data_IF_932761309177
#
_entry.id   IF_932761309177
#
_cell.length_a   1.000
_cell.length_b   1.000
_cell.length_c   1.000
_cell.angle_alpha   90.00
_cell.angle_beta   90.00
_cell.angle_gamma   90.00
#
_symmetry.space_group_name_H-M   'P 1'
#
loop_
_entity.id
_entity.type
_entity.pdbx_description
1 polymer ?
#
# COMPACT_ATOMS: atom_id res chain seq x y z
N UNK A 1 27.31 -26.38 -12.67
CA UNK A 1 28.03 -25.13 -11.17
C UNK A 1 28.28 -24.28 -12.00
N UNK A 2 27.28 -22.84 -11.87
CA UNK A 2 28.11 -21.48 -12.06
C UNK A 2 28.12 -20.69 -11.34
N UNK A 3 28.67 -19.74 -11.61
CA UNK A 3 28.81 -18.60 -10.79
C UNK A 3 27.86 -17.24 -11.55
N UNK A 4 26.51 -17.42 -10.97
CA UNK A 4 25.93 -16.15 -11.35
C UNK A 4 26.91 -14.57 -10.33
N UNK A 5 26.78 -13.94 -11.60
CA UNK A 5 26.94 -12.67 -10.77
C UNK A 5 25.98 -11.42 -11.32
N UNK A 6 25.11 -10.85 -10.51
CA UNK A 6 24.45 -9.90 -10.73
C UNK A 6 24.41 -8.20 -11.03
N UNK A 7 23.95 -7.82 -11.82
CA UNK A 7 23.97 -6.45 -12.52
C UNK A 7 24.32 -5.89 -11.37
N UNK A 8 24.92 -4.45 -11.05
CA UNK A 8 25.10 -3.55 -10.05
C UNK A 8 23.60 -2.67 -10.21
N UNK A 9 23.34 -2.52 -9.11
CA UNK A 9 21.92 -1.86 -8.73
C UNK A 9 22.34 -0.19 -8.50
N UNK A 10 22.14 0.60 -8.74
CA UNK A 10 22.39 2.23 -8.51
C UNK A 10 21.12 2.35 -7.38
N UNK A 11 20.45 3.07 -6.48
CA UNK A 11 19.20 3.68 -5.73
C UNK A 11 19.76 5.35 -5.10
N UNK A 12 19.16 6.17 -5.62
CA UNK A 12 19.32 7.47 -4.90
C UNK A 12 17.78 7.78 -4.07
N UNK A 13 17.87 8.64 -2.76
CA UNK A 13 17.60 8.27 -2.21
C UNK A 13 17.28 10.12 -1.89
N UNK A 14 16.05 11.19 -1.48
CA UNK A 14 15.68 12.04 -1.09
C UNK A 14 15.04 12.29 -0.06
N UNK A 15 15.75 12.11 1.38
CA UNK A 15 14.65 12.78 2.62
C UNK A 15 15.37 12.07 3.57
N UNK A 16 14.88 12.27 5.10
CA UNK A 16 13.43 13.23 4.78
C UNK A 16 13.89 14.35 5.18
N UNK A 17 13.13 15.40 4.61
CA UNK A 17 13.16 16.48 4.64
C UNK A 17 12.47 17.03 6.22
N UNK A 18 12.75 17.68 6.86
CA UNK A 18 12.27 18.30 8.39
C UNK A 18 12.16 19.62 8.84
N UNK A 19 11.37 20.05 8.87
CA UNK A 19 11.49 21.88 9.61
C UNK A 19 11.03 21.46 11.42
N UNK A 20 12.08 22.19 12.11
CA UNK A 20 11.86 22.09 13.34
C UNK A 20 12.33 23.08 14.44
N UNK A 21 11.95 22.96 15.67
CA UNK A 21 12.51 23.91 16.47
C UNK A 21 12.45 25.15 16.69
N UNK A 22 10.70 25.49 15.59
CA UNK A 22 10.47 26.99 15.37
C UNK A 22 9.54 27.39 16.72
N UNK A 23 10.20 28.85 17.18
CA UNK A 23 9.93 29.44 17.94
C UNK A 23 9.84 30.81 17.54
N UNK A 24 8.91 31.33 17.43
CA UNK A 24 8.56 33.25 17.42
C UNK A 24 8.36 33.63 18.61
N UNK A 25 9.50 34.75 19.10
CA UNK A 25 9.23 35.57 20.37
C UNK A 25 8.60 37.21 20.36
N UNK A 26 7.78 37.47 20.43
CA UNK A 26 7.54 39.15 20.30
C UNK A 26 7.01 39.59 21.98
N UNK A 27 8.28 40.90 22.17
CA UNK A 27 8.59 41.65 23.19
C UNK A 27 8.09 42.88 22.65
N UNK A 28 6.55 43.28 22.86
CA UNK A 28 6.84 44.55 22.62
C UNK A 28 6.59 45.56 23.39
N UNK A 29 6.95 44.99 24.99
CA UNK A 29 7.31 46.17 25.77
C UNK A 29 8.97 46.82 25.62
N UNK A 30 10.17 45.84 25.02
CA UNK A 30 11.24 46.00 24.58
C UNK A 30 11.59 46.67 23.00
N UNK A 31 10.13 46.02 22.41
CA UNK A 31 10.37 46.28 20.70
C UNK A 31 11.22 45.13 20.15
N UNK A 32 11.47 44.18 20.85
CA UNK A 32 12.24 42.77 20.85
C UNK A 32 11.65 41.83 19.85
N UNK A 33 11.87 41.20 18.53
CA UNK A 33 11.32 40.02 18.07
C UNK A 33 12.60 38.97 17.99
N UNK A 34 12.37 37.82 17.94
CA UNK A 34 13.20 36.74 17.69
C UNK A 34 12.75 35.35 17.44
N UNK A 35 13.40 34.98 16.39
CA UNK A 35 12.44 33.84 15.78
C UNK A 35 13.87 32.98 15.11
N UNK A 36 14.24 31.81 15.99
CA UNK A 36 14.36 30.48 15.94
C UNK A 36 13.98 29.69 14.87
N UNK A 37 14.66 28.53 13.85
CA UNK A 37 14.12 27.48 13.33
C UNK A 37 15.37 26.70 12.88
N UNK A 38 15.24 25.78 12.32
CA UNK A 38 15.98 24.36 11.99
C UNK A 38 15.13 23.59 10.67
N UNK A 39 16.30 23.86 9.62
CA UNK A 39 16.05 22.85 8.51
C UNK A 39 16.75 21.72 8.66
N UNK A 40 16.16 20.51 8.27
CA UNK A 40 16.99 19.97 7.88
C UNK A 40 16.49 18.67 6.56
N UNK A 41 17.74 18.04 5.66
CA UNK A 41 17.67 17.48 4.38
C UNK A 41 18.30 16.32 4.63
N UNK A 42 18.09 15.06 4.51
CA UNK A 42 19.14 13.56 4.61
C UNK A 42 18.97 13.61 3.18
N UNK A 43 19.80 12.50 2.59
CA UNK A 43 19.99 11.73 1.36
C UNK A 43 20.94 10.69 1.68
N UNK A 44 20.57 9.76 0.57
CA UNK A 44 21.68 8.80 0.32
C UNK A 44 21.38 8.18 -0.99
N UNK A 45 22.43 7.62 -0.89
CA UNK A 45 23.00 6.67 -2.39
C UNK A 45 23.45 5.38 -1.68
N UNK A 46 22.46 4.25 -2.47
CA UNK A 46 22.76 2.89 -2.43
C UNK A 46 23.47 1.66 -3.90
N UNK A 47 24.76 1.23 -3.87
CA UNK A 47 25.11 0.49 -4.54
C UNK A 47 24.80 -1.12 -4.05
N UNK A 48 24.88 -1.85 -4.51
CA UNK A 48 25.30 -3.45 -4.26
C UNK A 48 25.48 -4.16 -5.45
N UNK A 49 25.85 -5.01 -5.11
CA UNK A 49 26.68 -6.68 -6.40
C UNK A 49 26.31 -8.33 -5.62
N UNK A 50 25.50 -8.40 -6.20
CA UNK A 50 25.93 -10.03 -5.58
C UNK A 50 26.12 -10.92 -6.29
N UNK A 51 26.97 -11.98 -5.79
CA UNK A 51 27.74 -13.58 -6.52
C UNK A 51 27.39 -14.37 -5.65
N UNK A 52 27.50 -15.74 -6.83
CA UNK A 52 27.41 -16.92 -5.83
C UNK A 52 27.90 -17.99 -6.34
N UNK A 53 27.65 -18.95 -5.84
CA UNK A 53 27.44 -20.33 -6.01
C UNK A 53 26.45 -21.31 -5.99
N UNK A 54 26.28 -22.28 -7.02
CA UNK A 54 25.08 -23.03 -7.38
C UNK A 54 24.84 -24.20 -7.56
N UNK A 55 24.06 -24.80 -7.03
CA UNK A 55 23.99 -26.66 -7.79
C UNK A 55 22.38 -27.05 -7.67
N UNK A 56 22.35 -26.91 -8.90
CA UNK A 56 21.23 -27.18 -9.46
C UNK A 56 20.74 -28.38 -9.87
N UNK A 57 19.45 -29.37 -9.44
CA UNK A 57 19.17 -30.91 -9.89
C UNK A 57 17.84 -30.32 -10.44
N UNK A 58 17.65 -31.05 -11.73
CA UNK A 58 16.71 -31.32 -12.51
C UNK A 58 15.82 -32.69 -12.07
N UNK A 59 14.54 -32.73 -12.33
CA UNK A 59 13.91 -33.72 -12.11
C UNK A 59 12.35 -34.14 -13.56
N UNK A 60 12.51 -34.56 -14.35
CA UNK A 60 11.38 -34.65 -15.05
C UNK A 60 10.67 -36.24 -15.21
N UNK A 61 9.35 -35.68 -14.47
CA UNK A 61 8.49 -36.72 -14.27
C UNK A 61 7.11 -36.88 -14.82
N UNK A 62 6.53 -37.73 -14.85
CA UNK A 62 5.19 -37.79 -15.54
C UNK A 62 3.85 -38.17 -14.76
N UNK A 63 2.79 -37.44 -14.82
CA UNK A 63 1.67 -38.03 -14.06
C UNK A 63 1.05 -39.01 -14.64
N UNK A 64 0.55 -39.83 -14.55
CA UNK A 64 0.01 -40.77 -14.83
C UNK A 64 -1.75 -40.89 -15.54
N UNK A 65 -1.63 -40.03 -16.46
CA UNK A 65 -2.63 -39.54 -16.80
C UNK A 65 -3.18 -40.22 -18.12
N UNK A 66 -4.38 -40.17 -18.73
CA UNK A 66 -4.24 -40.21 -20.66
C UNK A 66 -4.70 -38.96 -21.50
N UNK A 67 -3.50 -38.62 -22.11
CA UNK A 67 -2.76 -38.42 -22.03
C UNK A 67 -1.95 -38.24 -20.92
N UNK A 68 -0.44 -38.75 -20.62
CA UNK A 68 0.46 -38.28 -19.55
C UNK A 68 0.88 -37.00 -19.30
N UNK A 69 0.96 -36.24 -18.64
CA UNK A 69 1.36 -34.58 -18.44
C UNK A 69 2.69 -34.86 -17.72
N UNK A 70 3.88 -34.25 -18.69
CA UNK A 70 5.35 -34.74 -18.19
C UNK A 70 5.57 -33.27 -17.31
N UNK A 71 5.63 -33.48 -16.20
CA UNK A 71 6.24 -32.41 -15.25
C UNK A 71 7.88 -32.52 -14.78
N UNK A 72 8.40 -31.24 -15.03
CA UNK A 72 9.63 -31.09 -15.10
C UNK A 72 9.99 -30.48 -13.90
N UNK A 73 10.28 -30.49 -12.24
CA UNK A 73 10.62 -29.83 -11.21
C UNK A 73 12.05 -29.59 -11.05
N UNK A 74 12.56 -28.44 -10.37
CA UNK A 74 14.06 -28.34 -10.34
C UNK A 74 14.28 -27.72 -9.25
N UNK A 75 15.05 -28.19 -8.34
CA UNK A 75 15.44 -27.23 -7.10
C UNK A 75 17.07 -26.90 -7.41
N UNK A 76 17.40 -25.80 -6.74
CA UNK A 76 18.23 -25.08 -6.58
C UNK A 76 18.91 -24.68 -5.57
N UNK A 77 20.60 -25.07 -5.13
CA UNK A 77 20.84 -24.46 -3.76
C UNK A 77 21.81 -24.28 -3.94
N UNK A 78 22.44 -23.07 -3.12
CA UNK A 78 23.52 -22.69 -3.22
C UNK A 78 23.85 -21.61 -2.31
N UNK A 79 24.95 -20.77 -1.95
CA UNK A 79 25.71 -19.69 -1.44
C UNK A 79 25.47 -18.24 -2.06
N UNK A 80 24.85 -17.07 -1.46
CA UNK A 80 25.05 -15.84 -1.28
C UNK A 80 25.63 -15.15 -1.27
N UNK A 81 26.83 -14.09 -1.36
CA UNK A 81 27.20 -13.19 -1.53
C UNK A 81 26.74 -12.15 -1.87
N UNK A 82 26.23 -11.19 -0.64
CA UNK A 82 26.05 -9.91 -1.38
C UNK A 82 26.68 -8.56 -0.81
N UNK A 83 27.66 -7.53 -1.83
CA UNK A 83 28.24 -6.74 -0.98
C UNK A 83 27.42 -5.29 -1.28
N UNK A 84 27.35 -4.14 -0.33
CA UNK A 84 26.67 -3.34 -0.40
C UNK A 84 26.90 -1.79 -0.08
N UNK A 85 27.29 -0.99 -0.45
CA UNK A 85 28.01 0.16 -0.36
C UNK A 85 26.86 1.36 -0.78
N UNK A 86 26.66 1.71 1.02
CA UNK A 86 26.03 3.11 0.76
C UNK A 86 26.75 4.60 1.50
N UNK A 87 26.15 5.46 0.56
CA UNK A 87 27.00 6.77 1.19
C UNK A 87 25.66 7.60 1.75
N UNK A 88 25.92 8.43 2.37
CA UNK A 88 24.89 8.84 3.49
C UNK A 88 25.16 10.31 3.37
N UNK A 89 24.66 11.21 3.84
CA UNK A 89 24.61 12.47 3.90
C UNK A 89 23.46 13.45 4.19
N UNK A 90 23.57 14.74 5.17
CA UNK A 90 22.82 15.17 5.32
C UNK A 90 23.03 17.00 5.50
N UNK A 91 21.79 18.03 5.09
CA UNK A 91 22.11 19.33 5.37
C UNK A 91 21.37 19.93 6.63
N UNK A 92 21.50 20.48 7.57
CA UNK A 92 21.34 21.24 8.76
C UNK A 92 21.64 22.19 9.14
N UNK A 93 20.45 23.09 8.74
CA UNK A 93 20.42 24.69 9.08
C UNK A 93 20.02 25.40 10.17
N UNK A 94 20.59 25.82 11.06
CA UNK A 94 19.75 26.37 12.28
C UNK A 94 19.88 27.66 11.66
N UNK A 95 18.77 28.09 12.32
CA UNK A 95 18.81 29.94 12.23
C UNK A 95 18.32 30.61 13.43
N UNK A 96 18.73 32.00 13.48
CA UNK A 96 18.09 32.60 14.42
C UNK A 96 18.02 33.79 14.36
N UNK A 97 16.90 34.57 14.37
CA UNK A 97 16.87 35.91 13.60
C UNK A 97 16.29 36.56 14.55
N UNK A 98 17.15 38.06 15.51
CA UNK A 98 16.88 38.26 16.41
C UNK A 98 16.64 40.38 15.70
N UNK A 99 15.53 40.93 16.54
CA UNK A 99 15.64 42.32 16.26
C UNK A 99 15.39 43.11 17.39
N UNK A 100 16.12 43.98 17.74
CA UNK A 100 16.00 44.61 19.10
C UNK A 100 16.41 46.26 18.59
N UNK A 101 15.36 46.92 18.19
CA UNK A 101 15.75 48.43 19.00
C UNK A 101 16.63 49.03 17.51
N UNK A 102 15.40 48.89 16.63
CA UNK A 102 16.79 48.58 15.21
C UNK A 102 17.78 48.07 14.61
N UNK A 103 18.38 47.11 15.59
CA UNK A 103 19.50 46.12 14.92
C UNK A 103 19.05 44.71 14.63
N UNK A 104 19.13 44.55 13.87
CA UNK A 104 18.84 42.46 13.13
C UNK A 104 20.35 41.97 13.67
N UNK A 105 20.12 40.99 14.25
CA UNK A 105 20.94 39.91 13.58
C UNK A 105 20.63 38.30 13.74
N UNK A 106 21.32 37.97 12.52
CA UNK A 106 20.76 36.54 12.02
C UNK A 106 22.19 35.62 12.12
N UNK A 107 22.10 34.76 13.05
CA UNK A 107 22.85 33.86 13.24
C UNK A 107 22.25 32.57 12.09
N UNK A 108 23.41 31.84 11.45
CA UNK A 108 23.02 30.40 10.52
C UNK A 108 24.40 29.53 11.26
N UNK A 109 23.95 28.21 11.41
CA UNK A 109 24.36 27.40 11.75
C UNK A 109 24.33 26.02 10.27
N UNK A 110 25.33 26.14 9.72
CA UNK A 110 25.32 24.90 8.45
C UNK A 110 26.36 24.12 9.46
N UNK A 111 25.23 22.86 9.35
CA UNK A 111 26.27 21.64 9.39
C UNK A 111 26.02 20.39 8.06
N UNK A 112 27.03 20.20 8.06
CA UNK A 112 27.01 18.83 6.97
C UNK A 112 27.59 17.81 7.03
N UNK A 113 26.84 16.44 7.38
CA UNK A 113 27.17 15.31 7.73
C UNK A 113 27.14 14.53 6.13
N UNK A 114 28.11 13.38 6.70
CA UNK A 114 28.66 12.50 5.37
C UNK A 114 29.05 11.22 6.37
N UNK A 115 28.41 10.39 5.56
CA UNK A 115 28.68 9.44 5.83
C UNK A 115 28.77 8.08 5.00
N UNK A 116 29.35 6.54 5.10
CA UNK A 116 29.64 5.53 4.54
C UNK A 116 29.58 4.49 4.81
N UNK A 117 28.74 3.42 4.70
CA UNK A 117 28.61 2.25 5.06
C UNK A 117 28.64 1.10 3.94
N UNK A 118 29.78 -0.02 4.66
CA UNK A 118 29.75 -1.12 3.42
C UNK A 118 29.25 -2.09 4.41
N UNK A 119 28.38 -2.98 3.57
CA UNK A 119 28.09 -4.37 4.04
C UNK A 119 28.17 -5.64 3.32
N UNK A 120 28.22 -6.68 4.03
CA UNK A 120 28.27 -7.84 3.45
C UNK A 120 27.58 -8.97 4.21
N UNK A 121 27.00 -9.37 3.20
CA UNK A 121 25.64 -10.61 3.73
C UNK A 121 26.45 -11.68 2.71
N UNK A 122 26.35 -12.87 3.49
CA UNK A 122 26.40 -14.36 3.11
C UNK A 122 25.25 -14.84 3.33
N UNK A 123 24.75 -15.35 2.88
CA UNK A 123 23.24 -16.26 2.43
C UNK A 123 23.24 -17.49 2.02
N UNK A 124 22.80 -18.82 2.95
CA UNK A 124 22.31 -19.43 1.62
C UNK A 124 21.13 -19.57 1.38
N UNK A 125 20.78 -20.49 0.10
CA UNK A 125 19.19 -20.08 -0.43
C UNK A 125 19.12 -21.43 -0.82
N UNK A 126 17.88 -21.66 -1.26
CA UNK A 126 17.11 -22.94 -2.24
C UNK A 126 16.24 -22.16 -2.82
N UNK A 127 15.94 -22.62 -3.99
CA UNK A 127 14.80 -21.96 -5.21
C UNK A 127 14.50 -23.24 -5.66
N UNK A 128 13.06 -23.83 -5.43
CA UNK A 128 12.37 -24.49 -5.89
C UNK A 128 11.13 -24.03 -7.37
N UNK A 129 11.11 -24.70 -8.13
CA UNK A 129 10.91 -24.25 -9.69
C UNK A 129 9.99 -25.68 -10.14
N UNK A 130 9.17 -25.53 -10.82
CA UNK A 130 8.11 -25.69 -11.63
C UNK A 130 8.11 -25.35 -13.12
N UNK A 131 8.34 -26.17 -14.39
CA UNK A 131 8.11 -25.93 -15.49
C UNK A 131 8.82 -24.56 -15.67
N UNK A 132 9.97 -24.31 -14.73
CA UNK A 132 10.85 -22.62 -14.83
C UNK A 132 9.43 -21.63 -13.88
N UNK A 133 8.38 -21.94 -13.43
CA UNK A 133 7.91 -21.10 -12.32
C UNK A 133 8.77 -20.88 -11.35
N UNK A 134 9.02 -20.46 -10.50
CA UNK A 134 10.00 -19.62 -9.28
C UNK A 134 8.70 -20.25 -8.52
N UNK A 135 8.37 -21.38 -7.58
CA UNK A 135 7.36 -21.53 -6.78
C UNK A 135 7.97 -20.73 -5.03
N UNK A 136 9.30 -21.14 -4.83
CA UNK A 136 9.72 -20.64 -3.60
C UNK A 136 11.19 -20.38 -3.36
N UNK A 137 11.64 -19.38 -3.21
CA UNK A 137 13.01 -19.26 -2.75
C UNK A 137 13.36 -18.88 -1.56
N UNK A 138 13.85 -19.40 -0.38
CA UNK A 138 14.50 -19.40 0.69
C UNK A 138 15.64 -18.96 1.11
N UNK A 139 15.87 -18.26 2.00
CA UNK A 139 17.07 -17.61 2.13
C UNK A 139 17.29 -17.67 3.80
N UNK A 140 18.36 -18.15 4.01
CA UNK A 140 18.93 -18.14 5.19
C UNK A 140 20.32 -17.54 5.43
N UNK A 141 19.83 -16.33 6.27
CA UNK A 141 21.33 -15.43 6.37
C UNK A 141 22.08 -16.16 7.45
N UNK A 142 23.41 -16.26 6.82
CA UNK A 142 24.81 -17.01 7.89
C UNK A 142 25.50 -16.01 8.72
N UNK A 143 25.37 -15.43 7.65
CA UNK A 143 26.87 -13.85 8.44
C UNK A 143 26.24 -12.85 7.74
N UNK A 144 26.79 -11.98 8.47
CA UNK A 144 26.82 -10.18 8.36
C UNK A 144 27.39 -9.77 8.80
N UNK A 145 28.51 -8.95 7.99
CA UNK A 145 29.51 -7.79 8.26
C UNK A 145 29.02 -6.62 8.01
N UNK A 146 29.09 -5.36 9.05
CA UNK A 146 28.63 -4.00 8.77
C UNK A 146 30.05 -3.07 9.35
N UNK A 147 30.62 -2.07 8.44
CA UNK A 147 31.80 -1.26 8.34
C UNK A 147 30.96 0.34 8.23
N UNK A 148 31.27 0.98 9.28
CA UNK A 148 30.66 2.55 8.83
C UNK A 148 31.39 3.28 9.50
N UNK A 149 32.03 4.49 8.65
CA UNK A 149 32.22 6.12 9.20
C UNK A 149 31.56 7.08 8.88
N UNK A 150 31.43 7.53 9.64
CA UNK A 150 30.97 9.46 9.07
C UNK A 150 30.81 10.65 10.16
N UNK A 151 31.46 11.56 9.64
CA UNK A 151 31.91 13.17 9.74
C UNK A 151 30.92 14.24 9.84
N UNK A 152 31.04 14.82 10.63
CA UNK A 152 30.84 16.17 10.63
C UNK A 152 30.67 17.29 10.00
N UNK A 153 30.25 18.42 10.00
CA UNK A 153 31.22 19.47 9.88
C UNK A 153 30.25 20.81 9.97
N UNK A 154 30.68 21.83 10.69
CA UNK A 154 29.83 22.68 11.15
C UNK A 154 30.37 24.22 11.00
N UNK A 155 29.84 25.06 9.72
CA UNK A 155 29.87 26.58 9.70
C UNK A 155 29.22 27.88 10.18
N UNK A 156 29.61 28.43 11.52
CA UNK A 156 29.02 29.29 12.14
C UNK A 156 28.44 30.56 11.18
N UNK A 157 27.89 31.72 10.36
CA UNK A 157 27.58 32.52 10.07
C UNK A 157 26.95 33.70 10.71
N UNK A 158 27.24 34.64 10.88
CA UNK A 158 26.56 36.03 11.63
C UNK A 158 26.61 37.28 10.99
N UNK A 159 25.27 37.18 10.58
CA UNK A 159 25.19 38.75 9.74
C UNK A 159 24.42 39.88 11.05
N UNK A 160 24.66 41.02 10.80
CA UNK A 160 24.05 42.01 12.05
C UNK A 160 24.01 43.35 11.27
N UNK A 161 23.09 43.88 11.41
CA UNK A 161 22.64 45.44 10.86
C UNK A 161 22.07 46.32 12.30
N UNK A 162 23.45 47.33 12.64
CA UNK A 162 23.56 47.58 13.96
C UNK A 162 23.61 49.36 13.28
N UNK A 163 23.64 50.53 13.78
CA UNK A 163 23.71 51.75 13.87
C UNK A 163 24.03 52.09 12.04
N UNK A 164 23.33 51.30 11.14
CA UNK A 164 23.02 51.57 9.80
C UNK A 164 24.44 50.88 9.47
N UNK A 165 24.71 50.09 9.48
CA UNK A 165 26.28 49.37 9.18
C UNK A 165 25.56 48.11 9.31
N UNK A 166 26.19 47.37 7.92
CA UNK A 166 25.96 45.58 8.04
C UNK A 166 27.42 45.13 8.23
N UNK A 167 27.13 44.34 8.86
CA UNK A 167 28.56 43.08 9.38
C UNK A 167 28.27 42.24 8.96
N UNK A 168 29.05 40.95 8.21
CA UNK A 168 29.26 39.64 8.38
C UNK A 168 30.41 38.71 8.98
N UNK A 169 30.35 38.02 9.74
CA UNK A 169 31.24 37.20 10.60
C UNK A 169 30.81 35.92 10.38
N UNK A 170 32.43 34.96 10.03
CA UNK A 170 32.32 33.47 9.71
C UNK A 170 33.05 33.09 10.79
N UNK A 171 32.64 32.08 11.20
CA UNK A 171 33.33 31.50 12.45
C UNK A 171 34.56 30.11 11.64
N UNK A 172 34.89 29.88 12.74
CA UNK A 172 35.73 28.90 12.50
C UNK A 172 34.98 27.71 11.98
N UNK A 173 35.46 26.65 11.02
CA UNK A 173 34.92 25.55 10.62
C UNK A 173 35.23 24.92 11.75
N UNK A 174 34.16 23.71 12.93
CA UNK A 174 34.39 23.00 13.30
C UNK A 174 34.15 21.44 12.37
N UNK A 175 34.80 20.34 13.21
CA UNK A 175 34.58 18.77 12.39
C UNK A 175 35.23 17.57 13.23
N UNK A 176 34.21 16.89 13.10
CA UNK A 176 34.40 15.54 14.35
C UNK A 176 34.23 14.47 13.53
N UNK A 177 34.17 13.48 13.90
CA UNK A 177 33.54 12.08 13.72
C UNK A 177 31.91 11.64 14.43
N UNK A 178 31.04 11.42 13.74
CA UNK A 178 30.07 11.20 14.33
C UNK A 178 29.62 9.61 14.10
N UNK A 179 28.75 8.68 14.91
CA UNK A 179 27.96 7.79 14.97
C UNK A 179 27.55 7.74 13.38
N UNK A 180 26.86 7.21 12.10
CA UNK A 180 26.64 6.97 10.69
C UNK A 180 25.05 7.14 11.15
N UNK A 181 24.85 6.61 12.43
CA UNK A 181 23.24 6.47 12.75
C UNK A 181 22.26 7.70 13.54
N UNK A 182 23.54 8.62 13.11
CA UNK A 182 22.87 10.07 13.57
C UNK A 182 22.66 11.17 12.39
N UNK A 183 23.08 10.14 11.34
CA UNK A 183 22.62 10.90 9.58
C UNK A 183 20.97 10.17 9.48
N UNK A 184 19.73 10.74 9.97
CA UNK A 184 18.65 10.61 9.67
C UNK A 184 18.60 10.36 8.04
N UNK A 185 18.67 9.16 7.36
CA UNK A 185 18.21 9.16 5.77
C UNK A 185 17.27 7.87 5.54
N UNK A 186 16.57 8.33 4.39
CA UNK A 186 15.37 7.08 3.92
C UNK A 186 16.40 6.10 3.19
N UNK A 187 17.37 5.39 3.96
CA UNK A 187 18.19 4.60 3.33
C UNK A 187 17.57 3.03 3.10
N UNK A 188 16.93 2.94 1.89
CA UNK A 188 16.23 1.37 2.17
C UNK A 188 17.57 0.44 1.98
N UNK A 189 17.75 -0.58 3.24
CA UNK A 189 19.22 -1.38 2.40
C UNK A 189 18.21 -3.18 1.91
N UNK A 190 19.66 -2.87 1.27
CA UNK A 190 18.89 -4.14 -0.07
C UNK A 190 18.95 -5.81 0.83
N UNK A 191 18.37 -6.29 1.46
CA UNK A 191 18.33 -7.90 1.93
C UNK A 191 17.79 -8.46 1.25
N UNK A 192 18.27 -9.80 0.65
CA UNK A 192 17.78 -10.67 -0.29
C UNK A 192 16.04 -11.57 1.16
N UNK A 193 15.00 -11.55 0.65
CA UNK A 193 13.85 -12.24 1.08
C UNK A 193 13.23 -13.50 0.53
N UNK A 194 13.04 -14.19 1.90
CA UNK A 194 12.23 -15.66 1.60
C UNK A 194 11.09 -15.12 0.52
N UNK A 195 10.50 -15.79 -0.59
CA UNK A 195 9.77 -15.27 -1.65
C UNK A 195 9.02 -16.79 -2.14
N UNK A 196 7.93 -17.10 -1.74
CA UNK A 196 6.63 -17.65 -2.06
C UNK A 196 5.88 -17.42 -2.77
N UNK A 197 5.66 -18.22 -3.65
CA UNK A 197 4.11 -18.02 -4.47
C UNK A 197 3.08 -18.96 -3.73
N UNK A 198 1.67 -18.18 -3.49
CA UNK A 198 0.36 -18.90 -3.05
C UNK A 198 0.43 -20.02 -4.10
N UNK A 199 -0.28 -20.89 -3.73
CA UNK A 199 -0.38 -22.33 -4.79
C UNK A 199 -1.69 -21.78 -5.30
N UNK A 200 -1.92 -20.60 -5.45
CA UNK A 200 -3.28 -20.28 -6.01
C UNK A 200 -2.01 -19.64 -7.64
N UNK A 201 -1.65 -18.80 -6.92
CA UNK A 201 -0.40 -17.97 -8.24
C UNK A 201 0.05 -19.13 -9.29
N UNK A 202 0.86 -20.02 -8.42
CA UNK A 202 1.28 -21.31 -9.13
C UNK A 202 0.44 -22.13 -10.17
N UNK A 203 -1.22 -21.86 -9.92
CA UNK A 203 -2.24 -22.54 -10.20
C UNK A 203 -2.15 -22.04 -11.36
N UNK A 204 -2.81 -21.00 -11.55
CA UNK A 204 -2.87 -19.46 -12.65
C UNK A 204 -1.62 -19.94 -13.27
N UNK A 205 -0.76 -19.24 -13.01
CA UNK A 205 0.17 -19.39 -13.88
C UNK A 205 0.52 -20.66 -14.52
N UNK A 206 0.22 -21.47 -14.43
CA UNK A 206 0.25 -23.18 -15.39
C UNK A 206 -0.52 -22.88 -15.65
N UNK A 207 -1.96 -22.42 -15.74
CA UNK A 207 -2.78 -22.44 -16.68
C UNK A 207 -2.87 -21.32 -17.73
N UNK A 208 -2.11 -20.44 -17.70
CA UNK A 208 -1.90 -19.45 -18.48
C UNK A 208 -1.20 -19.76 -19.54
N UNK A 209 -0.06 -20.71 -18.83
CA UNK A 209 0.96 -22.06 -20.27
C UNK A 209 0.25 -22.46 -20.53
N UNK A 210 -0.91 -22.83 -20.29
CA UNK A 210 -1.50 -24.21 -21.16
C UNK A 210 -1.32 -25.60 -20.93
N UNK A 211 -0.56 -25.32 -19.54
CA UNK A 211 0.08 -27.00 -18.89
C UNK A 211 -0.76 -27.43 -18.41
N UNK A 212 -1.93 -27.05 -17.44
CA UNK A 212 -2.93 -28.09 -16.76
C UNK A 212 -4.11 -27.35 -17.82
N UNK A 213 -4.38 -29.09 -17.87
CA UNK A 213 -5.78 -29.15 -18.54
C UNK A 213 -7.17 -27.79 -18.29
N UNK A 214 -7.62 -27.54 -19.17
CA UNK A 214 -8.78 -26.39 -19.17
C UNK A 214 -10.12 -26.91 -17.59
N UNK A 215 -10.42 -28.20 -17.79
CA UNK A 215 -11.37 -28.49 -16.85
C UNK A 215 -10.89 -28.13 -15.20
N UNK A 216 -9.58 -28.24 -15.25
CA UNK A 216 -8.97 -27.57 -14.03
C UNK A 216 -8.90 -25.99 -13.50
N UNK A 217 -8.53 -25.59 -14.74
CA UNK A 217 -8.58 -23.81 -14.67
C UNK A 217 -9.78 -23.34 -14.56
N UNK A 218 -11.07 -24.06 -15.22
CA UNK A 218 -12.41 -23.86 -15.45
C UNK A 218 -13.04 -23.89 -13.98
N UNK A 219 -12.32 -24.58 -13.18
CA UNK A 219 -12.77 -25.02 -11.89
C UNK A 219 -12.81 -24.34 -11.31
N UNK A 220 -11.19 -23.91 -11.20
CA UNK A 220 -11.04 -22.26 -10.40
C UNK A 220 -11.35 -21.30 -10.00
N UNK A 221 -11.69 -21.08 -11.54
CA UNK A 221 -12.58 -19.97 -11.85
C UNK A 221 -13.50 -19.84 -11.37
N UNK A 222 -14.40 -21.11 -11.41
CA UNK A 222 -16.04 -21.26 -10.39
C UNK A 222 -15.83 -21.47 -8.65
N UNK A 223 -14.18 -21.76 -8.66
CA UNK A 223 -14.70 -22.39 -7.40
C UNK A 223 -13.74 -20.53 -6.23
N UNK A 224 -13.50 -20.00 -6.86
CA UNK A 224 -13.15 -18.56 -6.81
C UNK A 224 -14.19 -17.42 -6.37
N UNK A 225 -15.55 -18.41 -6.47
CA UNK A 225 -16.74 -17.75 -6.23
C UNK A 225 -17.04 -18.13 -4.83
N UNK A 226 -16.33 -19.30 -4.23
CA UNK A 226 -16.70 -19.75 -3.09
C UNK A 226 -15.76 -19.02 -1.78
N UNK A 227 -14.82 -18.07 -2.19
CA UNK A 227 -13.54 -18.06 -1.10
C UNK A 227 -14.43 -17.06 -0.34
N UNK A 228 -15.25 -17.48 1.00
CA UNK A 228 -15.47 -16.79 2.02
C UNK A 228 -16.21 -15.69 2.06
N UNK A 229 -16.97 -15.29 0.97
CA UNK A 229 -18.20 -14.11 1.32
C UNK A 229 -19.69 -14.51 1.14
N UNK A 230 -19.84 -15.88 1.06
CA UNK A 230 -21.14 -16.43 1.32
C UNK A 230 -21.98 -15.47 1.95
N UNK A 231 -23.33 -15.40 1.37
CA UNK A 231 -24.62 -15.40 2.47
C UNK A 231 -25.00 -15.32 4.06
N UNK A 232 -25.08 -14.86 4.83
CA UNK A 232 -25.65 -15.26 5.96
C UNK A 232 -26.61 -15.83 6.10
N UNK A 233 -26.77 -16.75 5.12
CA UNK A 233 -28.36 -17.64 4.83
C UNK A 233 -27.81 -19.23 5.30
N UNK A 234 -28.26 -19.76 5.82
CA UNK A 234 -27.37 -21.20 6.21
C UNK A 234 -28.18 -22.13 5.26
N UNK A 235 -29.29 -22.03 4.50
CA UNK A 235 -29.55 -22.78 3.37
C UNK A 235 -28.36 -22.37 2.09
N UNK A 236 -27.97 -21.11 1.91
CA UNK A 236 -26.97 -20.62 0.94
C UNK A 236 -25.55 -21.75 1.08
N UNK A 237 -25.24 -22.00 2.50
CA UNK A 237 -23.87 -22.42 2.35
C UNK A 237 -24.47 -24.13 3.01
N UNK A 238 -24.82 -24.63 2.45
CA UNK A 238 -24.87 -26.29 3.01
C UNK A 238 -23.72 -26.93 2.99
N UNK A 239 -22.24 -26.77 2.09
CA UNK A 239 -21.04 -27.50 1.94
C UNK A 239 -20.06 -26.49 3.21
N UNK A 240 -20.86 -25.68 3.90
CA UNK A 240 -19.86 -24.75 4.89
C UNK A 240 -19.64 -26.00 6.31
N UNK A 241 -18.87 -25.94 7.23
CA UNK A 241 -18.88 -26.51 8.15
C UNK A 241 -19.53 -25.63 9.44
N UNK A 242 -20.31 -25.96 10.65
CA UNK A 242 -20.92 -25.59 11.27
C UNK A 242 -20.18 -24.46 12.09
N UNK A 243 -18.93 -24.94 12.40
CA UNK A 243 -18.13 -24.10 13.65
C UNK A 243 -17.84 -22.46 12.45
N UNK A 244 -17.06 -22.92 11.11
CA UNK A 244 -17.20 -21.61 10.47
C UNK A 244 -18.30 -20.65 10.29
N UNK A 245 -19.71 -21.72 9.91
CA UNK A 245 -20.27 -20.47 9.71
C UNK A 245 -20.92 -19.98 11.25
N UNK A 246 -21.20 -20.46 11.91
CA UNK A 246 -21.17 -19.87 13.49
C UNK A 246 -20.41 -18.59 14.12
N UNK A 247 -19.07 -18.83 13.79
CA UNK A 247 -17.82 -17.77 13.84
C UNK A 247 -18.02 -16.90 12.90
N UNK A 248 -18.33 -16.93 11.30
CA UNK A 248 -18.61 -15.87 11.15
C UNK A 248 -20.43 -14.85 11.02
N UNK A 249 -20.97 -15.73 11.12
CA UNK A 249 -22.73 -15.17 10.82
C UNK A 249 -23.59 -14.95 12.08
N UNK A 250 -23.19 -15.75 13.06
CA UNK A 250 -23.67 -16.04 14.32
C UNK A 250 -22.56 -15.42 15.46
N UNK A 251 -23.78 -15.26 16.42
CA UNK A 251 -23.04 -14.61 18.13
C UNK A 251 -22.09 -15.54 18.53
N UNK A 252 -21.13 -15.89 19.38
CA UNK A 252 -20.59 -16.63 20.58
C UNK A 252 -21.98 -17.41 21.20
N UNK A 253 -22.40 -16.48 21.44
CA UNK A 253 -23.57 -17.42 22.46
C UNK A 253 -24.06 -18.62 21.89
N UNK A 254 -24.34 -18.59 20.63
CA UNK A 254 -25.09 -19.97 19.99
C UNK A 254 -24.13 -20.91 20.08
N UNK A 255 -22.75 -21.09 20.61
CA UNK A 255 -22.01 -22.51 20.72
C UNK A 255 -22.50 -22.80 22.04
N UNK A 256 -22.95 -22.15 23.41
CA UNK A 256 -23.61 -22.75 23.93
C UNK A 256 -24.78 -23.69 24.48
N UNK A 257 -25.52 -23.34 22.66
CA UNK A 257 -26.53 -23.57 22.94
C UNK A 257 -26.63 -24.99 21.75
N UNK A 258 -25.91 -24.73 20.79
CA UNK A 258 -25.64 -25.82 19.92
C UNK A 258 -25.12 -27.17 20.08
N UNK A 259 -25.59 -28.09 19.50
CA UNK A 259 -24.88 -29.32 19.72
C UNK A 259 -23.78 -29.82 19.92
N UNK A 260 -22.48 -29.66 20.45
CA UNK A 260 -21.14 -29.70 20.35
C UNK A 260 -20.37 -30.89 19.20
N UNK A 261 -21.32 -31.74 19.27
CA UNK A 261 -20.80 -32.75 18.63
C UNK A 261 -21.11 -32.44 17.04
N UNK A 262 -21.93 -31.90 16.91
CA UNK A 262 -23.00 -31.18 15.10
C UNK A 262 -21.40 -30.09 14.53
N UNK A 263 -20.81 -29.53 15.38
CA UNK A 263 -20.22 -28.62 14.90
C UNK A 263 -18.88 -28.54 13.66
N UNK A 264 -18.19 -30.19 13.84
CA UNK A 264 -17.32 -30.39 12.71
C UNK A 264 -18.37 -30.61 11.38
N UNK A 265 -19.67 -31.09 11.34
CA UNK A 265 -20.58 -31.07 10.21
C UNK A 265 -20.76 -30.35 9.89
N UNK A 266 -21.01 -30.03 8.20
CA UNK A 266 -21.45 -29.62 7.38
C UNK A 266 -23.10 -29.05 7.69
N UNK A 267 -23.45 -28.03 7.00
CA UNK A 267 -25.10 -27.77 7.29
C UNK A 267 -25.94 -28.59 6.38
N UNK A 268 -25.36 -29.22 5.09
CA UNK A 268 -26.13 -29.99 4.65
C UNK A 268 -26.32 -31.24 5.34
N UNK A 269 -25.32 -31.65 5.61
CA UNK A 269 -25.67 -33.17 6.73
C UNK A 269 -26.91 -32.61 8.26
N UNK A 270 -26.22 -31.74 8.64
CA UNK A 270 -27.14 -30.93 9.65
C UNK A 270 -28.76 -30.97 9.19
N UNK A 271 -28.94 -30.63 8.21
CA UNK A 271 -30.25 -30.12 7.88
C UNK A 271 -30.87 -31.45 7.54
N UNK A 272 -30.66 -32.85 6.97
CA UNK A 272 -30.69 -33.80 6.58
C UNK A 272 -31.05 -34.65 7.65
N UNK A 273 -30.20 -34.40 8.90
CA UNK A 273 -30.23 -35.09 9.77
C UNK A 273 -32.14 -35.28 10.95
N UNK A 274 -31.90 -36.58 10.75
CA UNK A 274 -33.67 -36.95 11.64
C UNK A 274 -33.09 -37.12 13.32
N UNK A 275 -32.53 -36.73 13.62
CA UNK A 275 -32.43 -37.22 15.02
C UNK A 275 -33.03 -36.19 15.53
N UNK A 276 -33.23 -35.54 17.47
CA UNK A 276 -33.63 -34.63 17.71
C UNK A 276 -32.30 -33.58 17.92
N UNK A 277 -31.14 -33.47 18.16
CA UNK A 277 -30.42 -33.06 17.79
C UNK A 277 -29.91 -32.36 16.57
N UNK A 278 -29.95 -32.90 15.43
CA UNK A 278 -30.25 -32.09 14.15
C UNK A 278 -31.30 -31.31 13.85
N UNK A 279 -32.28 -31.55 13.86
CA UNK A 279 -33.61 -30.37 14.26
C UNK A 279 -33.24 -29.37 15.28
N UNK A 280 -32.54 -29.46 16.24
CA UNK A 280 -32.40 -28.33 17.23
C UNK A 280 -31.27 -27.22 16.67
N UNK A 281 -30.63 -28.14 15.99
CA UNK A 281 -29.07 -27.47 15.69
C UNK A 281 -29.57 -26.55 14.26
N UNK A 282 -30.51 -27.47 13.23
CA UNK A 282 -31.09 -26.17 12.41
C UNK A 282 -31.95 -25.39 12.85
N UNK A 283 -32.15 -25.84 13.67
CA UNK A 283 -33.34 -24.56 14.26
C UNK A 283 -32.58 -23.23 14.97
N UNK A 284 -31.35 -23.66 15.56
CA UNK A 284 -30.36 -22.31 16.21
C UNK A 284 -29.83 -21.74 14.86
N UNK A 285 -29.43 -22.55 13.72
CA UNK A 285 -28.61 -21.83 12.60
C UNK A 285 -29.31 -20.92 11.91
N UNK A 286 -30.81 -20.90 12.17
CA UNK A 286 -31.71 -19.90 11.05
C UNK A 286 -32.57 -19.01 12.05
N UNK A 287 -32.18 -18.89 13.65
CA UNK A 287 -33.14 -18.13 14.53
C UNK A 287 -32.69 -17.06 14.76
N UNK A 288 -32.95 -16.08 14.74
CA UNK A 288 -32.38 -13.97 14.41
C UNK A 288 -32.00 -13.88 15.53
N UNK A 289 -31.86 -14.63 16.76
CA UNK A 289 -32.01 -13.93 17.76
C UNK A 289 -30.44 -14.06 18.18
N UNK A 290 -29.07 -15.48 17.29
CA UNK A 290 -28.39 -15.30 17.21
C UNK A 290 -27.47 -14.85 16.08
N UNK A 291 -28.11 -14.56 15.02
CA UNK A 291 -27.59 -14.16 13.94
C UNK A 291 -26.74 -12.48 14.41
N UNK A 292 -25.60 -12.24 13.69
CA UNK A 292 -24.64 -11.04 14.26
C UNK A 292 -25.98 -10.31 13.27
N UNK A 293 -25.68 -8.70 14.03
CA UNK A 293 -26.45 -7.62 13.65
C UNK A 293 -26.35 -7.12 11.96
N UNK A 294 -24.77 -7.53 11.13
CA UNK A 294 -24.85 -7.43 10.02
C UNK A 294 -25.20 -8.66 9.47
N UNK A 295 -26.01 -9.53 9.68
CA UNK A 295 -26.21 -11.13 9.01
C UNK A 295 -27.77 -11.53 8.88
N UNK A 296 -28.76 -10.46 9.61
CA UNK A 296 -30.21 -10.77 8.67
C UNK A 296 -30.91 -9.43 8.85
N UNK A 297 -31.37 -9.22 7.74
CA UNK A 297 -32.55 -8.29 8.02
C UNK A 297 -33.60 -8.82 6.19
N UNK A 298 -33.68 -10.39 6.09
CA UNK A 298 -34.73 -10.63 5.33
C UNK A 298 -35.56 -11.63 5.80
N UNK A 299 -37.03 -11.53 6.44
CA UNK A 299 -37.77 -12.62 6.72
C UNK A 299 -38.97 -12.72 5.65
N UNK A 300 -39.99 -13.45 6.15
CA UNK A 300 -41.12 -13.76 5.27
C UNK A 300 -42.32 -13.46 5.02
N UNK A 301 -42.97 -12.78 4.01
CA UNK A 301 -44.50 -12.32 3.82
C UNK A 301 -44.73 -10.98 4.47
N UNK A 302 -44.66 -10.30 3.17
CA UNK A 302 -45.74 -9.91 2.36
C UNK A 302 -45.46 -8.17 1.30
N UNK A 303 -45.76 -8.75 0.24
CA UNK A 303 -45.55 -7.62 -0.94
C UNK A 303 -45.42 -6.16 -0.70
N UNK A 304 -43.84 -5.82 -0.18
CA UNK A 304 -43.61 -4.33 -0.87
C UNK A 304 -41.39 -4.62 -0.86
N UNK A 305 -41.00 -4.81 -1.96
CA UNK A 305 -39.99 -4.69 -2.74
C UNK A 305 -39.22 -3.94 -1.33
N UNK A 306 -38.00 -4.83 -0.75
CA UNK A 306 -37.30 -4.87 0.53
C UNK A 306 -36.10 -4.02 0.32
N UNK A 307 -35.70 -2.92 0.58
CA UNK A 307 -34.07 -2.20 0.18
C UNK A 307 -33.25 -3.15 -0.02
N UNK A 308 -32.29 -2.99 -0.60
CA UNK A 308 -30.59 -4.04 -0.64
C UNK A 308 -30.08 -3.24 0.60
N UNK A 309 -29.47 -3.89 1.29
CA UNK A 309 -27.93 -2.81 1.58
C UNK A 309 -27.47 -2.27 0.68
N UNK A 310 -28.22 -1.35 0.27
CA UNK A 310 -27.32 -0.58 -0.98
C UNK A 310 -26.12 -0.37 -0.67
N UNK A 311 -25.34 -0.83 -1.47
CA UNK A 311 -24.26 -0.94 -1.97
C UNK A 311 -24.17 1.22 -2.15
N UNK A 312 -23.83 1.25 -1.23
CA UNK A 312 -23.56 2.97 -1.30
C UNK A 312 -22.47 3.84 -2.45
N UNK A 313 -23.40 4.24 -3.27
CA UNK A 313 -22.45 5.09 -4.42
C UNK A 313 -21.25 5.87 -3.81
N UNK A 314 -20.60 5.78 -4.16
CA UNK A 314 -19.09 6.25 -3.15
C UNK A 314 -18.40 7.11 -4.22
N UNK A 315 -18.36 8.35 -4.28
CA UNK A 315 -17.79 9.34 -5.16
C UNK A 315 -16.55 9.73 -4.30
N UNK A 316 -15.77 9.18 -4.56
CA UNK A 316 -14.01 9.56 -4.47
C UNK A 316 -13.35 10.40 -5.40
N UNK A 317 -13.75 11.75 -4.71
CA UNK A 317 -13.21 12.60 -6.01
C UNK A 317 -11.41 12.96 -5.20
N UNK A 318 -10.38 12.78 -5.78
CA UNK A 318 -9.08 13.19 -4.86
C UNK A 318 -8.21 14.47 -5.74
N UNK A 319 -7.28 14.53 -5.22
CA UNK A 319 -5.95 15.42 -5.75
C UNK A 319 -5.10 15.09 -6.13
N UNK A 320 -4.53 14.59 -6.58
CA UNK A 320 -2.88 13.71 -6.74
C UNK A 320 -2.01 14.42 -7.17
N UNK A 321 -0.67 14.81 -6.60
CA UNK A 321 -0.03 15.16 -7.70
C UNK A 321 1.30 13.84 -8.11
N UNK A 322 1.45 14.19 -9.13
CA UNK A 322 2.11 12.75 -9.96
C UNK A 322 3.17 12.05 -9.72
N UNK A 323 4.11 13.21 -8.98
CA UNK A 323 5.37 12.61 -8.76
C UNK A 323 5.27 11.91 -6.78
N UNK A 324 4.43 12.02 -5.95
CA UNK A 324 4.78 11.47 -4.45
C UNK A 324 3.20 10.91 -4.25
N UNK A 325 2.92 9.83 -3.26
CA UNK A 325 2.57 9.33 -2.38
C UNK A 325 1.78 10.59 -1.50
N UNK A 326 0.97 11.04 -2.21
CA UNK A 326 0.12 12.46 -0.92
C UNK A 326 -1.12 12.11 -0.45
N UNK A 327 -1.39 11.99 0.71
CA UNK A 327 -2.57 11.38 1.52
C UNK A 327 -3.31 12.73 0.83
N UNK A 328 -5.36 11.66 0.75
CA UNK A 328 -6.14 12.61 0.20
C UNK A 328 -6.42 13.94 0.44
N UNK A 329 -6.48 15.03 -0.08
CA UNK A 329 -7.09 16.76 0.36
C UNK A 329 -8.32 16.65 0.91
N UNK A 330 -9.38 15.90 0.59
CA UNK A 330 -10.36 15.28 1.16
C UNK A 330 -11.21 14.20 0.76
N UNK A 331 -12.02 13.65 1.78
CA UNK A 331 -12.80 12.25 1.25
C UNK A 331 -14.38 12.46 1.73
N UNK A 332 -15.05 12.55 0.57
CA UNK A 332 -16.57 12.83 1.26
C UNK A 332 -17.14 10.93 0.61
N UNK A 333 -17.66 10.72 2.20
CA UNK A 333 -18.58 9.67 2.00
C UNK A 333 -20.17 9.89 2.07
N UNK A 334 -21.03 9.14 0.84
CA UNK A 334 -22.29 9.77 1.58
C UNK A 334 -23.15 8.08 1.41
N UNK A 335 -23.40 7.93 2.07
CA UNK A 335 -24.39 6.33 1.93
C UNK A 335 -25.24 6.63 1.36
N UNK A 336 -25.85 7.61 0.14
CA UNK A 336 -27.14 7.24 -0.66
C UNK A 336 -26.81 7.08 -2.38
N UNK A 337 -28.36 7.08 -3.08
CA UNK A 337 -28.00 7.44 -4.21
C UNK A 337 -27.58 9.12 -4.78
N UNK A 338 -26.54 9.31 -5.60
CA UNK A 338 -26.37 10.57 -5.82
C UNK A 338 -26.93 10.35 -7.20
N UNK A 339 -27.65 11.82 -7.13
CA UNK A 339 -28.32 12.36 -8.52
C UNK A 339 -27.02 12.86 -9.54
N UNK A 340 -26.98 13.01 -11.31
CA UNK A 340 -26.26 13.48 -12.07
C UNK A 340 -25.88 14.63 -11.75
N UNK A 341 -26.75 15.67 -11.32
CA UNK A 341 -26.95 16.77 -10.86
C UNK A 341 -25.77 17.14 -9.54
N UNK A 342 -25.42 16.41 -8.29
CA UNK A 342 -24.78 16.73 -7.72
C UNK A 342 -23.37 15.92 -8.10
N UNK A 343 -23.45 14.24 -8.35
CA UNK A 343 -22.42 14.54 -9.50
C UNK A 343 -21.42 15.61 -10.05
N UNK A 344 -22.11 15.66 -10.50
CA UNK A 344 -21.34 17.13 -11.12
C UNK A 344 -21.28 18.57 -10.54
N UNK A 345 -22.15 18.88 -9.70
CA UNK A 345 -21.55 19.91 -8.73
C UNK A 345 -20.28 19.28 -7.76
N UNK A 346 -20.27 18.49 -7.75
CA UNK A 346 -18.83 17.78 -6.32
C UNK A 346 -17.65 17.97 -7.61
N UNK A 347 -17.41 17.93 -8.90
CA UNK A 347 -17.04 18.14 -9.87
C UNK A 347 -16.34 19.29 -10.08
N UNK A 348 -17.61 19.60 -10.31
CA UNK A 348 -17.24 21.88 -9.95
C UNK A 348 -16.69 22.04 -8.74
N UNK A 349 -17.01 21.89 -7.80
CA UNK A 349 -16.60 22.62 -6.04
C UNK A 349 -15.41 21.74 -6.36
N UNK A 350 -14.64 20.50 -6.30
CA UNK A 350 -13.47 20.60 -6.64
C UNK A 350 -12.60 21.47 -7.43
N UNK A 351 -12.98 21.38 -8.72
CA UNK A 351 -12.42 22.08 -9.58
C UNK A 351 -12.27 23.92 -9.63
N UNK A 352 -13.20 24.78 -8.51
CA UNK A 352 -13.45 25.87 -8.02
C UNK A 352 -12.24 25.95 -7.03
N UNK A 353 -12.25 24.51 -6.05
CA UNK A 353 -10.98 24.68 -4.84
C UNK A 353 -9.06 24.59 -5.84
N UNK A 354 -9.17 24.50 -6.71
CA UNK A 354 -7.84 24.39 -7.09
C UNK A 354 -7.55 25.59 -7.26
N UNK A 355 -6.21 26.01 -7.39
CA UNK A 355 -5.55 27.08 -8.03
C UNK A 355 -6.37 27.75 -9.98
N UNK A 356 -6.55 28.89 -10.20
CA UNK A 356 -6.67 29.14 -11.52
C UNK A 356 -6.36 28.64 -12.39
N UNK A 357 -4.37 28.29 -12.70
CA UNK A 357 -3.98 27.81 -13.71
C UNK A 357 -4.40 25.95 -13.65
N UNK A 358 -4.78 25.80 -12.43
CA UNK A 358 -4.67 24.18 -12.60
C UNK A 358 -6.10 24.22 -12.85
N UNK A 359 -7.12 24.88 -12.91
CA UNK A 359 -8.72 24.86 -12.74
C UNK A 359 -8.83 24.78 -14.79
N UNK A 360 -7.95 25.57 -15.23
CA UNK A 360 -7.94 25.66 -16.87
C UNK A 360 -7.32 24.63 -17.03
N UNK A 361 -6.51 23.61 -16.64
CA UNK A 361 -5.92 22.73 -17.32
C UNK A 361 -6.87 21.24 -16.96
N UNK A 362 -7.50 21.69 -16.03
CA UNK A 362 -8.39 20.63 -15.72
C UNK A 362 -9.63 20.43 -16.40
N UNK A 363 -10.18 21.45 -17.09
CA UNK A 363 -11.57 21.30 -17.64
C UNK A 363 -12.11 20.49 -18.72
N UNK A 364 -10.87 20.11 -19.25
CA UNK A 364 -11.14 18.93 -19.92
C UNK A 364 -11.47 17.65 -19.35
N UNK A 365 -10.61 17.39 -18.17
CA UNK A 365 -10.54 16.09 -17.70
C UNK A 365 -12.16 16.24 -16.69
N UNK A 366 -12.69 17.54 -16.05
CA UNK A 366 -13.88 17.60 -15.82
C UNK A 366 -15.04 17.34 -16.50
N UNK A 367 -14.70 17.89 -17.49
CA UNK A 367 -15.94 17.93 -18.65
C UNK A 367 -15.89 16.17 -19.21
N UNK A 368 -14.93 15.77 -18.98
CA UNK A 368 -15.12 13.98 -19.54
C UNK A 368 -15.98 13.55 -18.80
N UNK A 369 -15.53 13.93 -17.42
CA UNK A 369 -16.05 12.89 -15.62
C UNK A 369 -17.38 13.24 -15.86
N UNK A 370 -17.83 14.80 -15.89
CA UNK A 370 -19.18 15.08 -16.25
C UNK A 370 -20.15 14.05 -17.26
N UNK A 371 -19.52 13.97 -18.66
CA UNK A 371 -19.80 12.91 -19.67
C UNK A 371 -19.78 11.73 -19.41
N UNK A 372 -19.43 11.09 -18.52
CA UNK A 372 -19.38 10.01 -18.22
C UNK A 372 -20.11 9.70 -16.35
N UNK A 373 -20.04 10.42 -16.07
CA UNK A 373 -21.50 10.50 -15.18
C UNK A 373 -22.65 10.69 -15.55
N UNK A 374 -22.87 11.51 -17.31
CA UNK A 374 -24.39 11.31 -17.88
C UNK A 374 -24.61 10.29 -18.82
N UNK A 375 -23.56 9.16 -18.84
CA UNK A 375 -23.52 8.41 -19.69
C UNK A 375 -24.09 7.48 -19.60
N UNK A 376 -25.19 6.38 -20.15
CA UNK A 376 -25.54 5.52 -20.25
C UNK A 376 -25.38 4.60 -21.26
N UNK A 377 -24.53 3.19 -21.20
CA UNK A 377 -23.74 2.68 -19.88
C UNK A 377 -22.94 3.30 -19.96
N UNK A 378 -22.17 3.55 -18.48
CA UNK A 378 -21.17 4.60 -17.92
C UNK A 378 -19.53 4.05 -18.79
N UNK A 379 -19.10 4.52 -19.91
CA UNK A 379 -18.01 3.73 -20.33
C UNK A 379 -16.90 4.03 -19.62
N UNK A 380 -15.95 3.31 -19.47
CA UNK A 380 -14.82 3.46 -18.58
C UNK A 380 -15.11 3.09 -17.43
N UNK A 381 -15.46 2.25 -17.28
CA UNK A 381 -15.76 1.10 -15.60
C UNK A 381 -14.33 0.33 -15.44
N UNK A 382 -13.47 0.26 -15.17
CA UNK A 382 -12.09 -0.84 -14.56
C UNK A 382 -12.97 -2.09 -13.83
N UNK A 383 -11.91 -2.92 -13.88
CA UNK A 383 -12.23 -4.10 -13.52
C UNK A 383 -12.70 -4.15 -11.98
N UNK A 384 -13.27 -3.12 -11.67
CA UNK A 384 -12.33 -3.05 -10.01
C UNK A 384 -14.21 -2.29 -9.81
N UNK A 385 -14.67 -1.94 -10.76
CA UNK A 385 -16.13 -0.62 -10.89
C UNK A 385 -15.72 0.66 -10.64
N UNK A 386 -14.34 0.70 -10.55
CA UNK A 386 -14.25 2.48 -10.86
C UNK A 386 -14.72 3.14 -11.93
N UNK A 387 -15.73 4.19 -12.68
CA UNK A 387 -16.24 4.84 -13.31
C UNK A 387 -15.27 5.66 -14.27
N UNK A 388 -14.33 6.36 -13.80
CA UNK A 388 -13.59 6.87 -14.44
C UNK A 388 -12.19 7.44 -13.59
N UNK A 389 -11.11 7.10 -14.63
CA UNK A 389 -9.50 7.86 -13.79
C UNK A 389 -9.55 8.96 -14.98
N UNK A 390 -9.18 10.49 -14.62
CA UNK A 390 -9.00 10.78 -15.20
C UNK A 390 -7.76 12.06 -14.98
N UNK A 391 -6.83 12.38 -15.63
CA UNK A 391 -5.74 13.08 -15.24
C UNK A 391 -5.98 14.39 -16.54
N UNK A 392 -5.38 15.40 -15.36
CA UNK A 392 -5.38 17.24 -16.18
C UNK A 392 -4.84 17.05 -17.59
N UNK A 393 -5.08 17.11 -18.69
CA UNK A 393 -4.24 17.02 -19.58
C UNK A 393 -3.49 15.78 -19.93
N UNK A 394 -3.45 15.09 -21.09
CA UNK A 394 -2.59 14.26 -21.96
C UNK A 394 -1.54 15.27 -22.54
N UNK A 395 -1.33 15.93 -22.14
CA UNK A 395 -0.23 17.06 -22.57
C UNK A 395 0.82 16.97 -22.16
N UNK A 396 1.95 16.67 -23.04
CA UNK A 396 3.36 16.26 -22.63
C UNK A 396 3.91 16.89 -22.07
N UNK A 397 3.84 18.36 -21.70
CA UNK A 397 4.37 19.73 -21.28
C UNK A 397 4.36 19.87 -20.06
N UNK A 398 3.53 19.36 -19.68
CA UNK A 398 2.43 19.36 -18.00
C UNK A 398 2.67 18.66 -16.86
N UNK A 399 3.81 18.55 -15.74
CA UNK A 399 4.03 17.28 -14.90
C UNK A 399 2.87 16.94 -14.07
N UNK A 400 2.21 17.99 -13.82
CA UNK A 400 1.07 18.46 -12.85
C UNK A 400 -0.26 18.15 -13.17
N UNK A 401 -0.43 16.40 -12.72
CA UNK A 401 -1.86 15.82 -12.94
C UNK A 401 -2.75 15.99 -11.70
N UNK A 402 -4.02 15.82 -12.14
CA UNK A 402 -5.03 16.16 -10.88
C UNK A 402 -5.34 14.49 -11.30
N UNK A 403 -5.27 13.58 -9.78
CA UNK A 403 -6.82 12.15 -10.53
C UNK A 403 -7.69 12.19 -9.62
N UNK A 404 -8.67 12.25 -10.84
CA UNK A 404 -10.53 12.32 -10.19
C UNK A 404 -10.61 10.50 -10.08
N UNK A 405 -11.22 9.90 -8.85
CA UNK A 405 -11.64 8.71 -9.45
C UNK A 405 -12.99 8.74 -8.70
N UNK A 406 -13.81 8.01 -9.22
CA UNK A 406 -15.32 7.65 -9.20
C UNK A 406 -15.52 6.22 -9.14
N UNK A 407 -15.91 5.90 -7.74
CA UNK A 407 -15.66 3.79 -7.14
C UNK A 407 -18.04 4.00 -7.01
N UNK A 408 -18.19 3.45 -8.29
CA UNK A 408 -19.42 3.38 -7.89
C UNK A 408 -19.52 1.87 -7.80
N UNK A 409 -19.43 1.58 -6.65
CA UNK A 409 -19.39 -0.07 -5.96
C UNK A 409 -20.67 -0.25 -6.04
N UNK A 410 -22.10 0.28 -6.20
CA UNK A 410 -22.93 -0.13 -6.39
C UNK A 410 -23.83 -0.84 -7.97
N UNK A 411 -22.96 -0.58 -8.26
CA UNK A 411 -22.86 -1.13 -10.21
C UNK A 411 -24.43 -0.87 -10.44
N UNK A 412 -25.24 -0.10 -10.22
CA UNK A 412 -26.47 0.81 -10.50
C UNK A 412 -25.79 1.95 -11.33
N UNK A 413 -26.62 3.04 -11.98
CA UNK A 413 -26.63 3.88 -12.76
C UNK A 413 -26.53 5.26 -11.63
N UNK A 414 -26.05 6.26 -11.97
CA UNK A 414 -26.83 7.42 -11.71
C UNK A 414 -27.99 8.01 -11.71
N UNK A 415 -28.72 8.12 -10.78
CA UNK A 415 -30.42 8.37 -11.25
C UNK A 415 -30.58 9.93 -12.14
N UNK A 416 -31.11 9.75 -13.18
CA UNK A 416 -31.50 11.01 -13.78
C UNK A 416 -32.33 11.97 -13.33
#
# INVERSE_FOLDING_TARGET
MGIPIGAPTLTVFLGPGRLQNIVVQIDSSTSSYSARGEVYVGAAQNGYIQTGGAVRADAITAIPTDPPIPVDAAVEGGMLLTLQGSEVGSIERDLNLAYSSGDISLDLNHTLQLGVILEADLDAYLNAQLYEIELCEFIWPLKHWEVSKAESYSLPISLSYSGGKASITIGPMAGGEIPVEDIETTLERFRPQTKCKEIKDVIEELCKRGILPKEICDELDSKAVTGLEGSCVANENLGEIADNFISRCCKGDMRREFPGELLAETLGSIKKGKTAKHKKAWKLLNEGRFKKPSASAIGPNNGLTPNSVDKSNRIRVQLQHKSDEVVPAEKREEDRSITVAEGHTAVDDLLNKTSKSVSKACDYAGKAMKKTISGYPPTGVDAKGNVARKWCNDHPDYERGIRLDLENLAGKNFTS
#
